data_IF_449981739829
#
_entry.id   IF_449981739829
#
_cell.length_a   1.000
_cell.length_b   1.000
_cell.length_c   1.000
_cell.angle_alpha   90.00
_cell.angle_beta   90.00
_cell.angle_gamma   90.00
#
_symmetry.space_group_name_H-M   'P 1'
#
loop_
_entity.id
_entity.type
_entity.pdbx_description
1 polymer ?
#
# COMPACT_ATOMS: atom_id res chain seq x y z
N UNK A 1 -25.44 8.25 4.76
CA UNK A 1 -25.33 8.60 5.76
C UNK A 1 -23.88 8.39 5.96
N UNK A 2 -22.92 9.40 6.92
CA UNK A 2 -21.75 9.15 6.92
C UNK A 2 -21.42 8.50 7.96
N UNK A 3 -20.98 7.36 7.37
CA UNK A 3 -20.30 5.88 8.38
C UNK A 3 -18.92 6.79 8.77
N UNK A 4 -19.44 6.76 10.39
CA UNK A 4 -18.51 6.90 11.41
C UNK A 4 -17.41 6.09 11.53
N UNK A 5 -16.57 6.41 10.77
CA UNK A 5 -15.40 5.44 10.44
C UNK A 5 -14.81 5.10 12.53
N UNK A 6 -15.64 3.82 13.08
CA UNK A 6 -14.86 3.40 14.14
C UNK A 6 -13.49 3.11 14.30
N UNK A 7 -12.73 3.28 15.39
CA UNK A 7 -11.59 2.90 15.62
C UNK A 7 -10.76 2.03 15.26
N UNK A 8 -11.67 0.62 15.34
CA UNK A 8 -11.16 -0.31 14.66
C UNK A 8 -11.12 -0.83 13.15
N UNK A 9 -11.67 0.42 12.03
CA UNK A 9 -11.74 0.53 10.55
C UNK A 9 -10.83 1.09 10.18
N UNK A 10 -10.04 2.64 11.40
CA UNK A 10 -8.53 3.28 11.08
C UNK A 10 -7.86 2.19 11.77
N UNK A 11 -7.75 1.81 12.61
CA UNK A 11 -6.70 0.59 12.92
C UNK A 11 -6.14 -0.13 12.24
N UNK A 12 -7.35 -0.76 10.97
CA UNK A 12 -7.29 -1.85 9.82
C UNK A 12 -6.67 -0.98 8.96
N UNK A 13 -7.06 0.44 8.97
CA UNK A 13 -6.20 0.68 7.71
C UNK A 13 -4.93 1.08 8.33
N UNK A 14 -4.59 1.15 9.32
CA UNK A 14 -3.04 1.84 9.68
C UNK A 14 -2.17 0.45 9.39
N UNK A 15 -3.01 -1.14 9.56
CA UNK A 15 -2.28 -1.86 9.50
C UNK A 15 -1.77 -2.39 8.11
N UNK A 16 -2.98 -2.40 7.20
CA UNK A 16 -2.79 -2.14 6.00
C UNK A 16 -1.08 -1.52 5.37
N UNK A 17 -1.50 -0.44 5.58
CA UNK A 17 -0.20 0.63 5.42
C UNK A 17 1.21 0.22 6.14
N UNK A 18 1.03 -0.37 7.13
CA UNK A 18 2.61 -0.99 7.72
C UNK A 18 2.61 -1.99 7.07
N UNK A 19 1.82 -2.81 6.91
CA UNK A 19 2.02 -3.97 6.23
C UNK A 19 2.96 -3.93 4.87
N UNK A 20 1.87 -3.27 3.92
CA UNK A 20 2.90 -2.67 2.59
C UNK A 20 4.21 -2.25 2.70
N UNK A 21 4.93 -1.86 3.78
CA UNK A 21 6.61 -2.05 4.35
C UNK A 21 7.18 -3.13 4.33
N UNK A 22 6.76 -3.83 4.48
CA UNK A 22 7.13 -5.61 4.72
C UNK A 22 7.79 -6.10 3.10
N UNK A 23 7.93 -7.14 3.31
CA UNK A 23 8.60 -7.63 2.25
C UNK A 23 7.55 -8.52 1.49
N UNK A 24 6.18 -8.93 2.00
CA UNK A 24 5.18 -9.18 1.22
C UNK A 24 4.31 -8.23 0.87
N UNK A 25 3.71 -7.19 1.52
CA UNK A 25 3.09 -5.97 0.85
C UNK A 25 4.15 -4.76 0.06
N UNK A 26 5.02 -5.26 -0.03
CA UNK A 26 6.23 -4.21 -0.74
C UNK A 26 6.08 -4.56 -2.08
N UNK A 27 5.59 -5.87 -2.52
CA UNK A 27 4.80 -6.34 -3.78
C UNK A 27 3.98 -5.53 -4.74
N UNK A 28 3.07 -5.02 -3.57
CA UNK A 28 2.08 -3.79 -4.01
C UNK A 28 2.79 -2.57 -4.63
N UNK A 29 3.65 -2.13 -3.52
CA UNK A 29 4.68 -1.08 -3.81
C UNK A 29 5.25 -0.75 -4.94
N UNK A 30 5.98 -1.96 -5.19
CA UNK A 30 7.08 -2.06 -6.69
C UNK A 30 6.10 -2.29 -7.58
N UNK A 31 5.07 -2.60 -7.94
CA UNK A 31 4.10 -2.35 -8.71
C UNK A 31 3.55 -0.98 -9.21
N UNK A 32 3.40 -0.19 -8.44
CA UNK A 32 3.45 1.29 -7.73
C UNK A 32 4.51 1.81 -8.63
N UNK A 33 6.04 1.45 -8.16
CA UNK A 33 7.03 1.88 -8.95
C UNK A 33 7.09 1.93 -10.54
N UNK A 34 6.96 1.26 -10.98
CA UNK A 34 6.52 0.73 -12.25
C UNK A 34 6.10 2.00 -13.15
N UNK A 35 5.15 2.34 -12.90
CA UNK A 35 4.29 3.60 -13.53
C UNK A 35 4.39 4.98 -13.15
N UNK A 36 5.39 4.98 -12.11
CA UNK A 36 5.52 6.02 -11.37
C UNK A 36 4.41 7.51 -10.54
N UNK A 37 4.34 8.25 -10.23
CA UNK A 37 3.97 8.90 -9.22
C UNK A 37 3.00 9.83 -10.71
N UNK A 38 2.95 9.82 -11.23
CA UNK A 38 2.50 10.88 -12.48
C UNK A 38 1.53 10.27 -13.50
N UNK A 39 1.27 8.82 -13.44
CA UNK A 39 0.55 8.29 -14.69
C UNK A 39 -0.61 8.10 -14.78
N UNK A 40 -0.78 8.94 -16.18
CA UNK A 40 -2.03 9.26 -16.34
C UNK A 40 -2.89 8.12 -16.78
N UNK A 41 -2.32 6.56 -16.40
CA UNK A 41 -3.05 4.99 -17.39
C UNK A 41 -4.26 5.20 -16.40
N UNK A 42 -5.67 4.93 -17.35
CA UNK A 42 -6.76 4.74 -16.49
C UNK A 42 -6.91 3.28 -16.02
N UNK A 43 -6.22 2.24 -16.89
CA UNK A 43 -6.33 0.82 -16.64
C UNK A 43 -4.85 0.78 -15.62
N UNK A 44 -4.50 1.36 -14.84
CA UNK A 44 -3.88 0.83 -14.15
C UNK A 44 -3.98 1.33 -12.75
N UNK A 45 -5.23 2.04 -12.28
CA UNK A 45 -5.88 2.35 -11.18
C UNK A 45 -6.65 1.73 -10.91
N UNK A 46 -7.25 0.40 -11.50
CA UNK A 46 -8.00 -0.97 -11.31
C UNK A 46 -6.82 -2.40 -11.38
N UNK A 47 -5.45 -2.06 -11.33
CA UNK A 47 -4.38 -2.84 -11.36
C UNK A 47 -3.96 -3.20 -10.28
N UNK A 48 -4.13 -2.06 -9.13
CA UNK A 48 -3.82 -2.01 -7.58
C UNK A 48 -4.39 -3.38 -7.07
N UNK A 49 -5.59 -2.81 -6.80
CA UNK A 49 -6.84 -3.67 -6.47
C UNK A 49 -6.98 -5.00 -6.93
N UNK A 50 -6.62 -5.49 -8.22
CA UNK A 50 -6.30 -6.40 -8.68
C UNK A 50 -5.22 -7.37 -7.83
N UNK A 51 -4.07 -6.64 -7.64
CA UNK A 51 -2.50 -6.97 -7.35
C UNK A 51 -2.83 -7.88 -5.75
N UNK A 52 -3.83 -6.61 -4.89
CA UNK A 52 -4.32 -6.98 -3.66
C UNK A 52 -4.96 -8.15 -3.79
N UNK A 53 -6.12 -8.38 -4.72
CA UNK A 53 -6.65 -9.63 -4.31
C UNK A 53 -5.88 -10.84 -4.95
N UNK A 54 -4.93 -10.72 -5.94
CA UNK A 54 -3.98 -11.81 -6.01
C UNK A 54 -3.38 -12.43 -4.70
N UNK A 55 -2.62 -11.52 -3.99
CA UNK A 55 -2.17 -11.08 -2.29
C UNK A 55 -3.06 -12.43 -1.50
N UNK A 56 -4.18 -11.74 -1.82
CA UNK A 56 -5.64 -12.02 -0.26
C UNK A 56 -6.26 -13.57 -0.53
N UNK A 57 -5.66 -13.98 -1.90
CA UNK A 57 -6.06 -15.34 -1.85
C UNK A 57 -5.76 -16.53 -1.26
N UNK A 58 -6.25 -17.73 -0.92
CA UNK A 58 -6.26 -18.15 -0.06
C UNK A 58 -5.16 -19.31 -0.99
N UNK A 59 -4.03 -19.97 -0.22
CA UNK A 59 -3.16 -20.43 -0.76
C UNK A 59 -2.74 -21.67 0.52
N UNK A 60 -3.01 -22.72 0.39
CA UNK A 60 -2.81 -23.89 1.46
C UNK A 60 -1.57 -24.11 2.12
N UNK A 61 -0.80 -24.07 0.93
CA UNK A 61 0.74 -24.06 0.97
C UNK A 61 1.41 -23.43 1.29
N UNK A 62 1.08 -21.52 1.20
CA UNK A 62 1.60 -20.49 1.46
C UNK A 62 1.53 -19.80 2.72
N UNK A 63 0.55 -20.10 3.00
CA UNK A 63 -0.62 -19.17 3.92
C UNK A 63 -1.39 -19.90 4.73
N UNK A 64 -0.93 -21.13 5.03
CA UNK A 64 -1.80 -22.28 5.57
C UNK A 64 -3.82 -22.23 5.49
N UNK A 65 -3.79 -21.79 4.57
CA UNK A 65 -5.14 -21.21 4.09
C UNK A 65 -5.92 -20.06 3.83
N UNK A 66 -4.95 -19.19 5.01
CA UNK A 66 -5.69 -17.92 5.22
C UNK A 66 -5.42 -16.94 4.75
N UNK A 67 -6.83 -15.78 4.25
CA UNK A 67 -6.34 -14.44 3.31
C UNK A 67 -4.99 -13.49 4.05
N UNK A 68 -4.60 -12.79 3.29
CA UNK A 68 -3.94 -11.46 3.69
C UNK A 68 -4.86 -10.90 4.61
N UNK A 69 -5.88 -10.87 4.13
CA UNK A 69 -6.72 -9.50 5.08
C UNK A 69 -7.29 -10.52 6.75
N UNK A 70 -7.16 -12.03 6.84
CA UNK A 70 -7.61 -12.99 7.67
C UNK A 70 -6.24 -12.58 8.61
N UNK A 71 -4.60 -12.43 8.70
CA UNK A 71 -3.54 -11.88 9.14
C UNK A 71 -3.77 -10.74 9.21
N UNK A 72 -4.20 -9.62 8.38
CA UNK A 72 -4.40 -7.94 8.69
C UNK A 72 -5.00 -7.71 10.16
N UNK A 73 -5.94 -8.57 10.32
CA UNK A 73 -7.53 -8.44 11.20
C UNK A 73 -7.00 -9.43 12.54
N UNK A 74 -6.27 -10.34 12.41
CA UNK A 74 -6.28 -10.87 13.64
C UNK A 74 -5.01 -10.11 14.79
N UNK A 75 -5.64 -10.48 16.42
CA UNK A 75 -4.78 -10.13 17.43
C UNK A 75 -3.60 -11.10 17.14
N UNK A 76 -3.41 -12.38 16.85
CA UNK A 76 -2.28 -13.40 16.72
C UNK A 76 -2.06 -13.71 15.42
N UNK A 77 -1.14 -13.18 14.87
CA UNK A 77 -0.70 -13.49 13.34
C UNK A 77 -0.21 -15.29 13.14
N UNK A 78 0.41 -15.57 14.50
CA UNK A 78 0.50 -17.22 14.79
C UNK A 78 -0.51 -18.19 14.25
N UNK A 79 -1.52 -17.52 15.08
CA UNK A 79 -3.40 -17.80 15.04
C UNK A 79 -3.81 -17.28 14.27
N UNK A 80 -3.88 -17.24 13.16
CA UNK A 80 -5.01 -16.29 12.49
C UNK A 80 -6.16 -16.42 12.79
N UNK A 81 -7.11 -16.16 12.67
CA UNK A 81 -8.81 -15.92 12.81
C UNK A 81 -9.28 -15.10 11.25
N UNK A 82 -10.30 -16.11 10.64
CA UNK A 82 -11.13 -16.09 9.41
C UNK A 82 -11.45 -14.35 9.49
N UNK A 83 -11.49 -13.21 9.09
CA UNK A 83 -12.45 -11.83 9.27
C UNK A 83 -13.65 -12.58 8.50
N UNK A 84 -14.89 -12.12 9.49
CA UNK A 84 -15.80 -12.81 8.83
C UNK A 84 -17.25 -10.70 8.52
N UNK A 85 -16.22 -10.04 9.42
CA UNK A 85 -16.66 -8.64 8.97
C UNK A 85 -16.27 -8.40 7.40
N UNK A 86 -17.88 -8.32 6.87
CA UNK A 86 -17.23 -7.83 4.89
C UNK A 86 -16.50 -6.44 5.19
N UNK A 87 -17.11 -5.22 6.47
CA UNK A 87 -16.92 -4.17 5.72
C UNK A 87 -15.04 -4.01 6.51
N UNK A 88 -15.21 -5.10 7.52
CA UNK A 88 -13.43 -5.07 7.17
C UNK A 88 -12.59 -5.25 6.33
N UNK A 89 -13.10 -6.27 6.10
CA UNK A 89 -12.36 -6.94 4.02
C UNK A 89 -12.64 -5.50 3.65
N UNK A 90 -13.66 -5.49 3.04
CA UNK A 90 -13.98 -3.67 2.30
C UNK A 90 -12.88 -2.19 2.56
N UNK A 91 -12.10 -2.40 3.81
CA UNK A 91 -11.41 -1.07 4.34
C UNK A 91 -10.11 -1.66 3.27
N UNK A 92 -9.70 -2.73 3.00
CA UNK A 92 -8.77 -3.16 2.12
C UNK A 92 -8.78 -2.84 1.00
N UNK A 93 -9.97 -3.15 0.49
CA UNK A 93 -9.91 -3.22 -1.29
C UNK A 93 -10.30 -1.42 -1.46
N UNK A 94 -10.88 -0.99 -0.55
CA UNK A 94 -10.69 0.71 -0.68
C UNK A 94 -9.39 1.29 -0.80
N UNK A 95 -8.42 0.74 0.00
CA UNK A 95 -7.66 1.13 0.54
C UNK A 95 -6.38 0.75 -0.74
N UNK A 96 -6.88 -0.63 -1.66
CA UNK A 96 -5.87 -1.12 -2.68
C UNK A 96 -6.23 -0.22 -4.19
N UNK A 97 -7.91 0.10 -4.02
CA UNK A 97 -8.29 1.00 -5.07
C UNK A 97 -7.73 2.34 -5.28
N UNK A 98 -7.70 3.07 -4.12
CA UNK A 98 -7.30 4.53 -3.66
C UNK A 98 -5.72 4.29 -4.09
N UNK A 99 -5.07 3.82 -3.23
CA UNK A 99 -3.48 3.18 -3.87
C UNK A 99 -3.42 3.24 -5.36
N UNK A 100 -3.98 2.91 -6.16
CA UNK A 100 -4.28 3.07 -7.33
C UNK A 100 -4.33 4.47 -8.08
N UNK A 101 -4.68 4.74 -7.01
CA UNK A 101 -5.21 6.54 -7.79
C UNK A 101 -3.89 7.29 -7.73
N UNK A 102 -4.10 9.07 -8.40
CA UNK A 102 -2.99 9.44 -8.30
C UNK A 102 -2.81 9.58 -7.07
N UNK A 103 -3.36 10.45 -6.23
CA UNK A 103 -3.34 11.05 -4.95
C UNK A 103 -2.59 9.71 -4.25
N UNK A 104 -3.32 8.41 -4.22
CA UNK A 104 -2.43 7.42 -3.55
C UNK A 104 -0.99 6.89 -4.46
N UNK A 105 -0.86 7.37 -5.48
CA UNK A 105 0.75 6.90 -6.07
C UNK A 105 1.42 8.52 -5.12
N UNK A 106 1.00 9.10 -5.33
CA UNK A 106 2.05 10.64 -4.48
C UNK A 106 2.18 10.15 -3.05
N UNK A 107 1.06 9.43 -2.35
CA UNK A 107 1.23 9.24 -0.88
C UNK A 107 2.55 8.42 -0.82
N UNK A 108 2.47 7.46 -1.92
CA UNK A 108 3.52 6.53 -1.64
C UNK A 108 5.19 7.08 -1.85
N UNK A 109 5.00 7.55 -2.79
CA UNK A 109 6.27 8.65 -3.06
C UNK A 109 6.77 9.41 -2.35
N UNK A 110 5.83 10.16 -1.50
CA UNK A 110 6.23 11.24 -0.26
C UNK A 110 6.42 10.06 0.39
N UNK A 111 6.32 9.25 1.07
CA UNK A 111 6.20 8.10 2.55
C UNK A 111 7.52 7.69 2.22
N UNK A 112 7.87 7.08 0.86
CA UNK A 112 9.27 6.47 -0.03
C UNK A 112 10.57 7.21 0.56
N UNK A 113 10.21 9.02 -0.21
CA UNK A 113 11.07 9.54 0.00
C UNK A 113 11.76 10.10 1.75
N UNK A 114 10.40 10.17 2.55
CA UNK A 114 10.24 10.51 3.61
C UNK A 114 11.73 9.19 4.44
N UNK A 115 11.09 7.98 4.32
CA UNK A 115 12.10 6.33 4.49
C UNK A 115 13.19 6.77 4.27
N UNK A 116 13.56 7.49 3.06
CA UNK A 116 14.89 7.79 2.42
C UNK A 116 15.62 8.55 3.75
N UNK A 117 14.34 9.91 3.96
CA UNK A 117 15.49 11.08 4.60
C UNK A 117 15.94 10.64 5.85
N UNK A 118 15.07 10.44 6.44
CA UNK A 118 15.14 9.04 7.73
C UNK A 118 17.03 8.41 7.77
N UNK A 119 16.28 7.60 6.58
CA UNK A 119 17.93 6.48 6.81
C UNK A 119 19.31 7.47 6.69
N UNK A 120 19.09 8.77 5.82
CA UNK A 120 20.19 9.62 5.71
C UNK A 120 20.63 10.56 6.54
N UNK A 121 19.68 10.75 7.27
CA UNK A 121 19.45 11.72 8.31
C UNK A 121 19.38 13.30 7.33
N UNK A 122 18.95 13.01 6.57
CA UNK A 122 18.17 14.30 5.88
C UNK A 122 17.37 14.41 5.88
N UNK A 123 16.46 15.85 5.61
CA UNK A 123 15.22 16.60 5.66
C UNK A 123 14.45 15.85 4.40
N UNK A 124 13.06 16.14 4.47
CA UNK A 124 12.01 15.45 3.37
C UNK A 124 12.24 16.28 2.30
N UNK A 125 12.60 17.81 2.38
CA UNK A 125 12.62 18.68 1.40
C UNK A 125 13.54 18.60 0.71
N UNK A 126 14.60 17.98 1.44
CA UNK A 126 16.28 18.09 0.59
C UNK A 126 16.08 16.72 -0.40
N UNK A 127 15.14 15.32 0.06
CA UNK A 127 14.74 14.20 -0.61
C UNK A 127 14.11 14.32 -2.17
N UNK A 128 12.75 14.79 -1.64
CA UNK A 128 12.07 15.49 -2.45
C UNK A 128 12.62 16.53 -3.87
N UNK A 129 13.57 17.50 -3.23
CA UNK A 129 14.26 17.99 -4.87
C UNK A 129 15.52 17.51 -5.28
N UNK A 130 16.10 16.49 -4.51
CA UNK A 130 17.59 15.44 -5.26
C UNK A 130 16.08 14.71 -5.89
N UNK A 131 14.99 14.62 -5.82
CA UNK A 131 14.78 13.36 -6.46
C UNK A 131 14.09 13.82 -8.20
N UNK A 132 13.42 15.56 -8.22
CA UNK A 132 13.27 16.24 -8.78
C UNK A 132 14.03 16.46 -9.68
N UNK A 133 15.75 16.68 -9.34
CA UNK A 133 16.92 17.85 -9.87
C UNK A 133 17.48 16.13 -10.60
N UNK A 134 17.13 15.11 -9.99
CA UNK A 134 17.70 13.65 -10.96
C UNK A 134 16.46 13.33 -11.98
N UNK A 135 15.12 13.76 -11.92
CA UNK A 135 14.03 13.61 -13.24
C UNK A 135 14.90 14.55 -14.44
N UNK A 136 14.99 16.03 -14.05
CA UNK A 136 15.91 17.03 -15.21
C UNK A 136 17.08 16.46 -15.89
N UNK A 137 17.68 15.54 -15.26
CA UNK A 137 18.78 15.35 -15.68
C UNK A 137 19.20 13.87 -16.27
N UNK A 138 17.79 13.25 -15.77
CA UNK A 138 17.72 12.08 -16.99
C UNK A 138 16.78 12.44 -17.86
N UNK A 139 16.25 13.15 -18.16
CA UNK A 139 15.29 13.89 -19.64
C UNK A 139 16.02 14.58 -20.41
N UNK A 140 17.55 14.95 -19.93
CA UNK A 140 18.15 15.80 -20.95
C UNK A 140 19.78 15.08 -21.14
N UNK A 141 19.73 13.64 -21.16
CA UNK A 141 20.47 13.36 -21.64
C UNK A 141 20.20 11.96 -22.03
#
# INVERSE_FOLDING_TARGET
>A
MPVLLTDRYSRIAATFVTWLGTNVGGSIIWHLRVKGPTTNDPLFDCSVLRKWHEQNRRHSFCNRGFRSSDYLTSADWEKPTVCRDALEIEVFDHLANWLGSADGRQFVAAAEARAVAYRKGLSVDEILTIQAGGREAAANG
#
